data_IF_659114700981
#
_entry.id   IF_659114700981
#
_cell.length_a   1.000
_cell.length_b   1.000
_cell.length_c   1.000
_cell.angle_alpha   90.00
_cell.angle_beta   90.00
_cell.angle_gamma   90.00
#
_symmetry.space_group_name_H-M   'P 1'
#
loop_
_entity.id
_entity.type
_entity.pdbx_description
1 polymer ?
#
# COMPACT_ATOMS: atom_id res chain seq x y z
N UNK A 1 17.59 10.69 1.45
CA UNK A 1 15.78 10.57 1.15
C UNK A 1 15.71 9.24 1.79
N UNK A 2 15.68 9.07 3.04
CA UNK A 2 15.50 8.35 4.24
C UNK A 2 14.23 8.83 5.08
N UNK A 3 14.55 10.23 5.26
CA UNK A 3 14.29 11.08 6.70
C UNK A 3 12.67 11.64 6.15
N UNK A 4 12.24 11.83 5.24
CA UNK A 4 11.22 11.63 4.34
C UNK A 4 9.90 10.43 5.28
N UNK A 5 10.66 9.32 4.76
CA UNK A 5 9.48 8.22 5.02
C UNK A 5 9.49 8.29 6.51
N UNK A 6 9.98 8.78 7.36
CA UNK A 6 9.91 8.67 9.17
C UNK A 6 8.65 9.58 9.10
N UNK A 7 8.48 10.83 8.78
CA UNK A 7 7.46 11.89 9.13
C UNK A 7 6.22 11.56 8.66
N UNK A 8 6.76 11.01 6.89
CA UNK A 8 4.98 10.29 6.39
C UNK A 8 4.66 9.06 7.05
N UNK A 9 5.15 8.48 7.51
CA UNK A 9 4.87 6.86 8.41
C UNK A 9 3.78 7.56 9.72
N UNK A 10 4.69 8.45 10.34
CA UNK A 10 4.51 9.27 11.71
C UNK A 10 2.45 9.95 11.22
N UNK A 11 2.14 10.32 10.34
CA UNK A 11 1.21 10.88 9.90
C UNK A 11 0.19 10.28 9.83
N UNK A 12 0.41 9.43 8.53
CA UNK A 12 0.21 8.20 8.71
C UNK A 12 -0.71 7.40 10.41
N UNK A 13 0.23 7.01 10.80
CA UNK A 13 -0.37 5.98 12.42
C UNK A 13 -1.14 7.36 13.38
N UNK A 14 -1.54 8.67 12.88
CA UNK A 14 -2.11 9.95 13.49
C UNK A 14 -3.87 10.15 12.69
N UNK A 15 -3.65 9.26 11.92
CA UNK A 15 -4.60 9.77 10.98
C UNK A 15 -4.73 11.20 10.65
N UNK A 16 -3.69 11.49 9.97
CA UNK A 16 -3.09 13.03 9.10
C UNK A 16 -3.55 12.58 7.76
N UNK A 17 -4.08 13.06 7.18
CA UNK A 17 -4.19 13.25 5.29
C UNK A 17 -2.53 13.42 4.85
N UNK A 18 -2.25 12.22 4.75
CA UNK A 18 -1.18 11.55 3.86
C UNK A 18 -1.34 11.94 2.09
N UNK A 19 -0.86 12.84 1.30
CA UNK A 19 -0.74 12.25 -0.25
C UNK A 19 -1.01 11.11 0.05
N UNK A 20 -2.00 10.27 -1.05
CA UNK A 20 -1.60 9.12 -1.17
C UNK A 20 -1.30 8.90 -2.76
N UNK A 21 -0.22 8.18 -2.41
CA UNK A 21 0.76 7.86 -4.07
C UNK A 21 0.31 7.32 -4.41
N UNK A 22 -0.35 5.71 -4.35
CA UNK A 22 -0.65 5.03 -4.53
C UNK A 22 -1.97 4.20 -4.04
N UNK A 23 -3.09 3.41 -4.91
CA UNK A 23 -3.68 2.52 -3.94
C UNK A 23 -3.20 1.40 -4.64
N UNK A 24 -3.18 0.13 -3.23
CA UNK A 24 -2.81 -1.04 -3.84
C UNK A 24 -3.68 -2.15 -3.38
N UNK A 25 -3.81 -2.88 -4.74
CA UNK A 25 -5.22 -3.70 -4.26
C UNK A 25 -4.29 -4.78 -3.27
N UNK A 26 -5.49 -4.66 -2.40
CA UNK A 26 -5.02 -5.64 -1.34
C UNK A 26 -6.50 -6.65 -0.81
N UNK A 27 -6.64 -7.85 -0.31
CA UNK A 27 -7.40 -8.63 0.40
C UNK A 27 -7.70 -9.11 1.65
N UNK A 28 -8.89 -9.48 2.55
CA UNK A 28 -8.76 -9.62 3.73
C UNK A 28 -8.80 -11.43 3.63
N UNK A 29 -8.12 -12.41 4.59
CA UNK A 29 -8.35 -13.69 4.60
C UNK A 29 -9.13 -13.99 5.65
N UNK A 30 -9.89 -15.03 5.73
CA UNK A 30 -10.99 -15.49 6.82
C UNK A 30 -10.45 -15.32 8.17
N UNK A 31 -9.19 -15.33 8.15
CA UNK A 31 -8.14 -16.03 9.53
C UNK A 31 -7.32 -14.06 9.70
N UNK A 32 -8.45 -13.21 9.14
CA UNK A 32 -7.61 -11.73 9.44
C UNK A 32 -6.39 -11.35 8.62
N UNK A 33 -5.86 -12.08 8.02
CA UNK A 33 -4.55 -11.77 6.66
C UNK A 33 -4.52 -10.89 6.20
N UNK A 34 -4.06 -9.82 5.97
CA UNK A 34 -4.04 -8.83 4.81
C UNK A 34 -2.99 -9.32 4.09
N UNK A 35 -3.47 -9.41 2.62
CA UNK A 35 -2.41 -10.18 1.39
C UNK A 35 -2.04 -8.50 0.49
N UNK A 36 -1.24 -8.38 -0.04
CA UNK A 36 -0.94 -7.69 -0.82
C UNK A 36 -1.15 -8.19 -2.47
N UNK A 37 -1.47 -7.63 -3.24
CA UNK A 37 -1.93 -8.55 -4.68
C UNK A 37 -1.64 -7.96 -5.61
N UNK A 38 -0.56 -8.30 -6.71
CA UNK A 38 -0.02 -7.85 -7.76
C UNK A 38 -0.93 -8.18 -8.99
N UNK A 39 -1.38 -6.75 -9.14
CA UNK A 39 -2.03 -6.80 -10.73
C UNK A 39 -0.88 -7.26 -11.80
N UNK A 40 -1.24 -8.06 -12.48
CA UNK A 40 -0.43 -8.17 -13.94
C UNK A 40 -1.34 -8.23 -14.62
N UNK A 41 -0.96 -7.17 -16.18
CA UNK A 41 -1.86 -7.19 -17.42
C UNK A 41 -1.81 -8.96 -17.42
N UNK A 42 -3.40 -9.07 -18.43
CA UNK A 42 -3.60 -10.59 -18.72
C UNK A 42 -2.65 -10.56 -19.64
N UNK A 43 -2.11 -9.64 -20.36
CA UNK A 43 -2.00 -9.46 -22.12
C UNK A 43 -0.49 -10.14 -21.89
N UNK A 44 0.24 -8.99 -21.04
CA UNK A 44 2.00 -8.59 -21.00
C UNK A 44 2.12 -9.78 -19.80
N UNK A 45 1.48 -9.52 -18.98
CA UNK A 45 2.28 -10.19 -17.76
C UNK A 45 3.37 -9.56 -16.78
N UNK A 46 3.23 -8.56 -17.04
CA UNK A 46 4.03 -7.62 -16.25
C UNK A 46 3.94 -6.94 -15.12
N UNK A 47 4.31 -6.80 -13.83
CA UNK A 47 3.94 -5.68 -13.05
C UNK A 47 4.58 -4.57 -12.90
#
# INVERSE_FOLDING_TARGET
MATTKKKAVRRAKKGQRIRQVAAIPFRLREDGGLEVLVVTSRTTRRF
#
